data_IF_652651940574
#
_entry.id   IF_652651940574
#
_cell.length_a   1.000
_cell.length_b   1.000
_cell.length_c   1.000
_cell.angle_alpha   90.00
_cell.angle_beta   90.00
_cell.angle_gamma   90.00
#
_symmetry.space_group_name_H-M   'P 1'
#
loop_
_entity.id
_entity.type
_entity.pdbx_description
1 polymer ?
#
# COMPACT_ATOMS: atom_id res chain seq x y z
N UNK A 1 -4.11 -31.84 -19.30
CA UNK A 1 -3.21 -31.18 -18.97
C UNK A 1 -1.64 -31.74 -18.02
N UNK A 2 -1.12 -30.84 -18.75
CA UNK A 2 0.12 -31.61 -18.02
C UNK A 2 1.16 -31.10 -16.99
N UNK A 3 -0.40 -30.16 -16.42
CA UNK A 3 0.43 -29.57 -14.87
C UNK A 3 0.36 -30.03 -14.12
N UNK A 4 -1.15 -30.25 -13.68
CA UNK A 4 -1.69 -30.36 -12.43
C UNK A 4 -2.57 -31.70 -12.64
N UNK A 5 -2.62 -32.25 -10.98
CA UNK A 5 -2.46 -33.45 -10.88
C UNK A 5 -4.15 -34.03 -10.62
N UNK A 6 -4.68 -35.65 -11.19
CA UNK A 6 -6.15 -35.47 -11.35
C UNK A 6 -6.68 -35.06 -9.92
N UNK A 7 -6.80 -35.05 -8.72
CA UNK A 7 -6.87 -34.63 -7.63
C UNK A 7 -7.49 -33.28 -7.89
N UNK A 8 -6.69 -32.04 -8.38
CA UNK A 8 -6.69 -30.85 -8.45
C UNK A 8 -7.07 -30.40 -9.34
N UNK A 9 -7.88 -31.43 -10.68
CA UNK A 9 -8.22 -31.18 -11.68
C UNK A 9 -9.75 -31.71 -11.30
N UNK A 10 -10.00 -32.46 -10.46
CA UNK A 10 -11.30 -32.77 -9.99
C UNK A 10 -11.86 -32.09 -9.30
N UNK A 11 -11.33 -31.53 -8.73
CA UNK A 11 -11.87 -30.50 -7.80
C UNK A 11 -12.60 -29.14 -8.25
N UNK A 12 -11.48 -28.81 -9.90
CA UNK A 12 -11.64 -27.67 -10.28
C UNK A 12 -13.40 -28.20 -11.53
N UNK A 13 -13.05 -29.22 -11.82
CA UNK A 13 -14.36 -29.63 -12.72
C UNK A 13 -15.34 -29.83 -11.75
N UNK A 14 -15.35 -29.99 -10.60
CA UNK A 14 -16.69 -30.00 -9.92
C UNK A 14 -16.84 -28.81 -9.43
N UNK A 15 -16.59 -27.74 -8.82
CA UNK A 15 -16.56 -26.40 -8.66
C UNK A 15 -16.81 -25.51 -9.73
N UNK A 16 -16.50 -25.69 -11.08
CA UNK A 16 -17.08 -25.03 -12.54
C UNK A 16 -18.76 -25.57 -12.83
N UNK A 17 -18.70 -27.21 -12.28
CA UNK A 17 -19.65 -27.86 -12.94
C UNK A 17 -21.25 -27.46 -12.35
N UNK A 18 -21.47 -26.45 -11.20
CA UNK A 18 -21.88 -25.45 -10.45
C UNK A 18 -22.24 -24.21 -11.83
N UNK A 19 -21.27 -23.81 -12.88
CA UNK A 19 -21.86 -22.42 -13.74
C UNK A 19 -22.54 -22.90 -14.35
N UNK A 20 -24.03 -22.46 -14.63
CA UNK A 20 -25.01 -22.82 -15.60
C UNK A 20 -24.10 -22.49 -17.66
N UNK A 21 -23.63 -21.49 -17.45
CA UNK A 21 -23.37 -20.45 -18.62
C UNK A 21 -21.59 -21.50 -19.05
N UNK A 22 -21.19 -22.75 -18.49
CA UNK A 22 -20.32 -23.25 -18.81
C UNK A 22 -20.21 -23.60 -20.52
N UNK A 23 -19.19 -23.08 -21.08
CA UNK A 23 -19.01 -24.18 -22.11
C UNK A 23 -18.31 -25.52 -21.70
N UNK A 24 -19.11 -26.43 -22.27
CA UNK A 24 -18.94 -27.74 -21.74
C UNK A 24 -17.59 -28.51 -21.83
N UNK A 25 -16.35 -28.00 -21.03
CA UNK A 25 -14.95 -28.49 -21.11
C UNK A 25 -14.38 -29.36 -20.25
N UNK A 26 -13.95 -30.24 -20.18
CA UNK A 26 -13.33 -30.88 -18.91
C UNK A 26 -12.36 -31.12 -19.22
N UNK A 27 -11.15 -30.76 -18.03
CA UNK A 27 -10.03 -30.94 -17.66
C UNK A 27 -9.95 -31.97 -17.14
N UNK A 28 -8.58 -32.77 -17.81
CA UNK A 28 -7.86 -34.39 -17.52
C UNK A 28 -6.52 -34.37 -17.64
N UNK A 29 -6.16 -35.25 -17.19
CA UNK A 29 -4.48 -35.42 -17.06
C UNK A 29 -3.89 -37.06 -16.79
N UNK A 30 -2.98 -37.39 -17.27
CA UNK A 30 -2.39 -38.60 -17.13
C UNK A 30 -1.66 -38.67 -16.13
N UNK A 31 -1.14 -37.45 -15.39
CA UNK A 31 -0.87 -37.31 -13.89
C UNK A 31 -1.60 -38.04 -13.22
N UNK A 32 -0.99 -39.13 -12.16
CA UNK A 32 -1.42 -39.95 -11.14
C UNK A 32 -2.16 -38.74 -10.29
N UNK A 33 -3.03 -39.46 -9.13
CA UNK A 33 -4.06 -39.06 -8.70
C UNK A 33 -3.43 -37.61 -7.58
N UNK A 34 -2.23 -37.90 -7.76
CA UNK A 34 -1.30 -36.28 -6.76
C UNK A 34 -1.77 -36.36 -4.99
N UNK A 35 -1.16 -35.80 -4.03
CA UNK A 35 -1.99 -35.31 -2.86
C UNK A 35 -3.12 -34.92 -2.72
N UNK A 36 -3.79 -35.05 -1.93
CA UNK A 36 -4.97 -34.75 -1.05
C UNK A 36 -5.39 -33.39 -0.92
N UNK A 37 -6.29 -32.65 -1.23
CA UNK A 37 -6.36 -31.24 -1.28
C UNK A 37 -6.54 -31.00 0.30
N UNK A 38 -5.96 -30.61 0.90
CA UNK A 38 -6.50 -29.73 2.40
C UNK A 38 -7.64 -28.97 2.45
N UNK A 39 -8.37 -28.20 3.64
CA UNK A 39 -9.31 -27.56 3.50
C UNK A 39 -9.39 -27.12 4.48
N UNK A 40 -9.01 -25.63 5.10
CA UNK A 40 -8.97 -25.20 6.46
C UNK A 40 -9.99 -23.95 6.52
N UNK A 41 -10.67 -24.16 7.61
CA UNK A 41 -11.88 -23.51 7.79
C UNK A 41 -11.22 -22.21 8.97
N UNK A 42 -10.26 -20.92 8.42
CA UNK A 42 -10.19 -19.92 9.17
C UNK A 42 -11.26 -19.60 9.84
N UNK A 43 -11.24 -18.65 11.54
CA UNK A 43 -11.59 -17.93 11.85
C UNK A 43 -12.23 -16.55 11.34
N UNK A 44 -11.15 -16.16 11.15
CA UNK A 44 -10.81 -14.71 10.22
C UNK A 44 -10.05 -14.17 9.12
N UNK A 45 -9.47 -13.82 8.66
CA UNK A 45 -8.25 -13.31 7.46
C UNK A 45 -7.13 -13.38 8.31
N UNK A 46 -6.88 -13.56 9.68
CA UNK A 46 -5.33 -13.43 10.37
C UNK A 46 -5.03 -14.53 10.65
N UNK A 47 -6.18 -15.68 11.30
CA UNK A 47 -6.06 -16.59 11.15
C UNK A 47 -5.89 -17.17 10.18
N UNK A 48 -6.27 -17.27 8.98
CA UNK A 48 -5.96 -17.55 7.65
C UNK A 48 -4.73 -17.49 7.05
N UNK A 49 -4.14 -15.88 6.79
CA UNK A 49 -3.30 -15.59 6.96
C UNK A 49 -1.47 -16.64 7.70
N UNK A 50 -2.32 -16.62 8.97
CA UNK A 50 -1.15 -17.13 10.06
C UNK A 50 -0.66 -18.94 9.44
N UNK A 51 -2.11 -19.70 9.36
CA UNK A 51 -2.25 -21.07 9.37
C UNK A 51 -1.38 -21.06 7.18
N UNK A 52 -1.37 -20.25 6.33
CA UNK A 52 -1.12 -20.37 5.28
C UNK A 52 0.55 -20.33 5.61
N UNK A 53 1.15 -18.63 6.13
CA UNK A 53 2.57 -18.84 6.59
C UNK A 53 3.06 -19.93 6.96
N UNK A 54 2.75 -20.65 8.13
CA UNK A 54 2.90 -21.93 8.69
C UNK A 54 3.19 -23.07 8.02
N UNK A 55 1.98 -23.18 7.19
CA UNK A 55 1.91 -24.03 5.90
C UNK A 55 3.25 -23.91 5.09
N UNK A 56 3.70 -22.86 4.48
CA UNK A 56 5.12 -22.16 3.85
C UNK A 56 5.98 -22.57 4.30
N UNK A 57 6.26 -22.42 6.04
CA UNK A 57 6.93 -22.69 6.52
C UNK A 57 7.80 -23.98 6.93
N UNK A 58 6.49 -24.68 7.10
CA UNK A 58 6.72 -26.04 7.01
C UNK A 58 7.49 -26.88 5.61
N UNK A 59 6.86 -26.38 4.62
CA UNK A 59 7.22 -27.03 3.64
C UNK A 59 8.47 -26.75 3.28
N UNK A 60 9.24 -25.42 3.16
CA UNK A 60 10.51 -25.21 3.42
C UNK A 60 11.55 -25.72 4.59
N UNK A 61 10.76 -26.28 5.89
CA UNK A 61 11.90 -27.22 6.69
C UNK A 61 11.65 -28.32 6.35
N UNK A 62 10.73 -29.29 5.44
CA UNK A 62 11.00 -30.07 4.76
C UNK A 62 11.66 -30.47 3.21
N UNK A 63 12.34 -29.48 3.00
CA UNK A 63 13.24 -29.86 2.00
C UNK A 63 12.56 -28.89 0.99
N UNK A 64 11.25 -27.88 0.77
CA UNK A 64 10.92 -27.49 -0.21
C UNK A 64 11.41 -25.99 -0.43
N UNK A 65 11.34 -25.02 -1.69
CA UNK A 65 11.36 -23.96 -1.77
C UNK A 65 10.44 -23.08 -1.48
N UNK A 66 10.72 -21.74 -1.23
CA UNK A 66 9.62 -20.29 -1.10
C UNK A 66 9.61 -20.34 -2.77
N UNK A 67 10.02 -20.33 -3.54
CA UNK A 67 9.97 -20.47 -4.93
C UNK A 67 9.05 -21.50 -5.53
N UNK A 68 8.44 -22.41 -4.95
CA UNK A 68 7.87 -23.13 -5.50
C UNK A 68 6.25 -23.15 -5.10
N UNK A 69 6.05 -22.00 -3.97
CA UNK A 69 4.62 -21.74 -3.10
C UNK A 69 4.29 -20.63 -3.81
N UNK A 70 2.78 -20.56 -3.99
CA UNK A 70 2.15 -19.67 -5.01
C UNK A 70 0.86 -19.64 -4.02
N UNK A 71 0.30 -18.44 -3.30
CA UNK A 71 -0.84 -18.25 -2.61
C UNK A 71 -1.93 -17.27 -3.78
N UNK A 72 -2.86 -17.52 -3.79
CA UNK A 72 -3.82 -17.69 -4.76
C UNK A 72 -5.09 -16.49 -4.06
N UNK A 73 -5.40 -15.43 -4.01
CA UNK A 73 -6.89 -14.67 -3.75
C UNK A 73 -7.72 -14.38 -4.53
N UNK A 74 -9.10 -13.86 -4.24
CA UNK A 74 -9.91 -13.59 -5.21
C UNK A 74 -9.75 -11.87 -5.10
N UNK A 75 -9.46 -11.44 -4.37
CA UNK A 75 -9.15 -9.79 -4.36
C UNK A 75 -8.00 -9.35 -3.31
N UNK A 76 -7.49 -8.15 -4.37
CA UNK A 76 -6.38 -7.45 -3.58
C UNK A 76 -6.27 -6.95 -2.61
N UNK A 77 -7.77 -7.06 -1.61
CA UNK A 77 -7.89 -6.56 -0.35
C UNK A 77 -7.46 -7.33 0.71
N UNK A 78 -7.12 -8.76 0.00
CA UNK A 78 -6.72 -9.40 1.04
C UNK A 78 -5.76 -9.81 0.64
N UNK A 79 -4.76 -9.79 0.39
CA UNK A 79 -3.12 -9.92 0.57
C UNK A 79 -2.75 -8.99 1.41
N UNK A 80 -3.09 -8.00 2.04
CA UNK A 80 -2.86 -7.45 2.87
C UNK A 80 -2.54 -8.40 4.45
N UNK A 81 -3.71 -8.26 4.59
CA UNK A 81 -3.38 -9.95 6.09
C UNK A 81 -1.93 -10.93 6.06
N UNK A 82 -1.98 -11.77 4.78
CA UNK A 82 -0.60 -12.50 3.75
C UNK A 82 0.35 -11.70 3.74
N UNK A 83 0.51 -10.40 3.08
CA UNK A 83 1.30 -9.44 3.76
C UNK A 83 2.38 -9.23 4.76
N UNK A 84 1.06 -8.82 5.90
CA UNK A 84 1.49 -8.49 7.06
C UNK A 84 1.89 -9.72 7.62
N UNK A 85 1.49 -11.04 7.49
CA UNK A 85 1.94 -12.49 8.14
C UNK A 85 3.43 -12.92 7.99
N UNK A 86 3.48 -12.67 6.34
CA UNK A 86 4.99 -12.90 5.94
C UNK A 86 6.06 -12.25 6.12
N UNK A 87 5.89 -10.78 6.12
CA UNK A 87 6.42 -9.92 7.22
C UNK A 87 7.33 -10.30 8.31
N UNK A 88 5.88 -10.46 9.11
CA UNK A 88 6.53 -10.62 10.49
C UNK A 88 7.29 -11.99 10.80
N UNK A 89 7.15 -13.14 9.91
CA UNK A 89 7.90 -14.25 10.17
C UNK A 89 8.85 -14.15 8.71
N UNK A 90 9.38 -13.10 8.65
CA UNK A 90 10.67 -12.67 8.00
C UNK A 90 10.61 -13.57 6.17
N UNK A 91 9.42 -14.65 5.96
CA UNK A 91 9.40 -14.82 4.50
C UNK A 91 9.61 -14.20 3.27
N UNK A 92 10.03 -14.32 2.71
CA UNK A 92 10.26 -13.62 1.56
C UNK A 92 9.16 -14.15 -0.02
N UNK A 93 8.75 -12.59 -0.02
CA UNK A 93 7.55 -12.62 -1.12
C UNK A 93 7.40 -11.90 -2.19
N UNK A 94 6.72 -11.96 -2.92
CA UNK A 94 6.24 -11.18 -4.33
C UNK A 94 4.89 -11.41 -5.18
N UNK A 95 4.15 -10.12 -5.09
CA UNK A 95 3.08 -9.63 -5.37
C UNK A 95 2.71 -9.85 -6.91
N UNK A 96 2.73 -10.47 -7.57
CA UNK A 96 2.14 -10.51 -8.86
C UNK A 96 0.48 -10.33 -9.06
N UNK A 97 0.71 -8.71 -10.39
CA UNK A 97 -1.04 -8.09 -10.80
C UNK A 97 -1.17 -7.00 -9.76
N UNK A 98 -0.72 -6.81 -8.80
CA UNK A 98 -0.59 -5.23 -8.08
C UNK A 98 0.85 -5.30 -7.44
N UNK A 99 0.60 -3.29 -6.93
CA UNK A 99 1.77 -3.52 -6.07
C UNK A 99 1.62 -3.83 -4.69
N UNK A 100 2.67 -4.08 -4.07
CA UNK A 100 3.22 -4.62 -2.48
C UNK A 100 2.07 -3.46 -1.47
N UNK A 101 1.21 -3.99 -0.70
CA UNK A 101 0.80 -3.22 0.00
C UNK A 101 1.12 -1.80 0.79
N UNK A 102 2.36 -1.56 0.92
CA UNK A 102 3.07 -0.30 1.57
C UNK A 102 3.98 -0.54 0.39
N UNK A 103 3.99 -0.17 -0.72
CA UNK A 103 4.19 0.49 -2.38
C UNK A 103 3.10 1.18 -2.80
N UNK A 104 1.86 0.94 -2.43
CA UNK A 104 0.98 1.91 -2.69
C UNK A 104 1.26 2.70 -2.68
N UNK A 105 0.21 4.02 -3.37
CA UNK A 105 0.68 5.59 -3.59
C UNK A 105 0.59 6.36 -2.06
N UNK A 106 -0.81 5.64 -1.94
CA UNK A 106 -1.91 5.83 -0.45
C UNK A 106 -1.47 5.79 1.00
N UNK A 107 -0.55 4.68 0.64
CA UNK A 107 0.34 3.91 1.98
C UNK A 107 1.24 5.14 2.50
N UNK A 108 1.89 5.30 1.21
CA UNK A 108 3.26 5.71 0.86
C UNK A 108 3.10 7.48 1.13
N UNK A 109 1.80 7.52 0.85
CA UNK A 109 1.69 9.39 0.92
C UNK A 109 1.27 9.16 2.50
N UNK A 110 0.51 8.67 3.35
CA UNK A 110 -0.18 8.60 4.46
C UNK A 110 1.24 8.32 5.31
N UNK A 111 2.40 7.26 5.28
CA UNK A 111 3.52 7.34 5.98
C UNK A 111 4.40 8.34 5.60
N UNK A 112 4.50 9.23 4.76
CA UNK A 112 4.91 10.11 4.79
C UNK A 112 4.87 11.43 5.62
N UNK A 113 3.19 11.58 5.53
CA UNK A 113 2.86 12.73 6.38
C UNK A 113 3.06 12.45 8.48
N UNK A 114 3.14 10.99 8.27
CA UNK A 114 3.29 10.62 9.75
C UNK A 114 4.80 10.78 10.20
N UNK A 115 5.93 10.41 9.32
CA UNK A 115 6.60 10.85 9.34
C UNK A 115 7.47 12.01 9.31
N UNK A 116 6.86 12.78 8.52
CA UNK A 116 6.80 14.49 9.13
C UNK A 116 6.45 15.03 10.39
N UNK A 117 5.17 14.13 11.00
CA UNK A 117 5.00 14.56 12.29
C UNK A 117 5.49 14.17 13.24
N UNK A 118 6.59 13.23 12.84
CA UNK A 118 7.46 12.95 14.18
C UNK A 118 8.78 13.56 13.82
N UNK A 119 9.46 13.80 12.84
CA UNK A 119 10.57 14.30 12.07
C UNK A 119 10.25 14.82 11.16
N UNK A 120 10.75 16.54 11.23
CA UNK A 120 10.93 17.53 10.83
C UNK A 120 12.34 17.95 9.59
N UNK A 121 13.27 16.54 9.85
CA UNK A 121 14.24 16.84 9.15
C UNK A 121 13.94 15.59 8.09
N UNK A 122 13.31 14.94 7.74
CA UNK A 122 13.17 13.63 6.66
C UNK A 122 12.61 14.43 5.52
N UNK A 123 13.43 14.81 4.64
CA UNK A 123 13.62 15.24 3.75
C UNK A 123 12.40 14.86 2.81
N UNK A 124 13.00 13.22 2.24
CA UNK A 124 12.25 12.18 1.94
C UNK A 124 10.88 12.66 1.69
N UNK A 125 10.16 12.49 2.91
CA UNK A 125 8.80 12.29 3.67
C UNK A 125 8.80 14.05 2.90
N UNK A 126 8.86 14.93 3.43
CA UNK A 126 8.43 16.36 2.95
C UNK A 126 8.13 16.32 1.14
N UNK A 127 9.36 15.85 0.53
CA UNK A 127 9.08 15.79 -0.53
C UNK A 127 8.31 15.63 -1.25
N UNK A 128 7.36 14.11 -0.56
CA UNK A 128 6.15 13.20 -0.51
C UNK A 128 4.96 14.04 -0.48
N UNK A 129 5.07 14.39 0.56
CA UNK A 129 3.62 15.10 1.30
C UNK A 129 3.48 16.84 0.97
N UNK A 130 4.37 17.32 0.43
CA UNK A 130 4.16 18.55 0.24
C UNK A 130 3.34 19.33 -0.87
N UNK A 131 3.03 18.48 -1.66
CA UNK A 131 2.47 18.72 -2.93
C UNK A 131 1.16 17.44 -3.16
N UNK A 132 0.99 16.41 -2.30
CA UNK A 132 0.12 15.41 -2.02
C UNK A 132 -1.35 15.56 -0.82
N UNK A 133 -2.21 15.69 -1.64
CA UNK A 133 -2.73 16.35 -2.40
C UNK A 133 -1.99 17.40 -2.88
N UNK A 134 -2.73 17.89 -4.16
CA UNK A 134 -2.03 19.23 -4.57
C UNK A 134 -2.41 20.28 -3.96
N UNK A 135 -1.57 21.30 -3.57
CA UNK A 135 -1.74 22.50 -2.54
C UNK A 135 -1.42 23.43 -3.47
N UNK A 136 -0.74 23.55 -5.07
CA UNK A 136 0.08 24.66 -5.84
C UNK A 136 1.17 25.17 -5.31
N UNK A 137 1.94 24.16 -5.05
CA UNK A 137 3.13 24.10 -4.90
C UNK A 137 3.52 23.43 -6.00
N UNK A 138 4.33 23.99 -6.92
CA UNK A 138 4.86 23.43 -7.93
C UNK A 138 6.41 23.69 -7.75
N UNK A 139 7.18 22.86 -9.11
CA UNK A 139 8.56 22.19 -8.98
C UNK A 139 9.27 23.73 -8.97
N UNK A 140 8.83 24.75 -9.62
CA UNK A 140 9.66 25.79 -9.64
C UNK A 140 10.24 26.51 -7.92
N UNK A 141 9.02 26.29 -7.05
CA UNK A 141 8.46 26.55 -5.47
C UNK A 141 9.49 25.58 -4.48
N UNK A 142 9.52 24.62 -5.16
CA UNK A 142 10.70 23.59 -4.91
C UNK A 142 11.38 23.59 -4.66
N UNK A 143 12.45 23.66 -5.93
CA UNK A 143 13.92 24.23 -6.40
C UNK A 143 14.11 25.51 -5.59
N UNK A 144 13.32 26.26 -5.22
CA UNK A 144 13.66 27.84 -4.93
C UNK A 144 13.54 26.94 -2.91
N UNK A 145 12.69 26.42 -2.11
CA UNK A 145 13.48 25.18 -0.71
C UNK A 145 14.31 24.70 -0.90
N UNK A 146 14.62 23.69 -1.98
CA UNK A 146 16.02 22.79 -1.84
C UNK A 146 17.34 23.69 -2.57
N UNK A 147 17.23 24.76 -3.28
CA UNK A 147 18.46 25.71 -3.31
C UNK A 147 18.56 26.13 -1.66
N UNK A 148 17.46 26.88 -0.93
CA UNK A 148 17.74 27.80 0.14
C UNK A 148 18.55 26.34 1.29
N UNK A 149 17.65 25.27 1.56
CA UNK A 149 18.25 23.93 2.39
C UNK A 149 19.99 24.09 2.31
N UNK A 150 19.92 23.47 0.66
CA UNK A 150 21.65 23.56 0.62
C UNK A 150 22.54 24.36 0.53
N UNK A 151 22.44 26.08 0.61
CA UNK A 151 22.71 27.24 1.26
C UNK A 151 23.23 27.41 2.53
N UNK A 152 21.74 26.47 3.33
CA UNK A 152 22.17 27.08 4.76
C UNK A 152 21.88 25.61 5.60
N UNK A 153 22.48 24.78 4.64
CA UNK A 153 22.35 22.82 5.46
C UNK A 153 21.73 23.09 6.54
N UNK A 154 20.30 23.52 6.23
CA UNK A 154 19.19 23.32 6.71
C UNK A 154 17.98 22.15 6.43
N UNK A 155 17.16 21.54 6.83
CA UNK A 155 15.89 20.18 6.35
C UNK A 155 14.95 21.39 5.86
N UNK A 156 14.31 20.48 4.22
CA UNK A 156 13.85 21.23 3.66
C UNK A 156 12.18 21.67 4.30
N UNK A 157 11.67 21.07 5.52
CA UNK A 157 10.99 21.91 6.12
C UNK A 157 11.14 23.14 6.60
N UNK A 158 12.42 23.22 7.26
CA UNK A 158 13.19 24.55 7.61
C UNK A 158 13.36 25.13 6.69
N UNK A 159 13.82 25.13 5.63
CA UNK A 159 13.99 26.12 4.61
C UNK A 159 12.45 26.18 3.96
N UNK A 160 11.67 25.42 3.96
CA UNK A 160 10.44 25.86 3.04
C UNK A 160 9.74 27.03 4.51
N UNK A 161 9.78 26.80 5.57
CA UNK A 161 9.27 27.39 6.76
C UNK A 161 9.71 28.93 6.57
N UNK A 162 11.25 29.42 6.33
CA UNK A 162 12.00 30.78 6.06
C UNK A 162 11.29 31.23 5.28
N UNK A 163 11.22 30.58 3.58
CA UNK A 163 10.60 31.12 3.00
C UNK A 163 9.13 31.76 2.71
N UNK A 164 8.43 31.08 3.53
CA UNK A 164 6.97 31.10 3.92
C UNK A 164 6.90 32.61 4.92
N UNK A 165 7.79 32.89 5.47
CA UNK A 165 7.71 34.56 5.71
C UNK A 165 8.57 35.49 5.13
N UNK A 166 9.35 35.08 4.14
CA UNK A 166 10.35 35.90 3.42
C UNK A 166 9.76 36.34 2.53
N UNK A 167 10.28 37.39 1.75
CA UNK A 167 9.44 37.96 0.47
C UNK A 167 10.51 37.55 -1.00
N UNK A 168 11.08 36.53 -0.85
CA UNK A 168 11.59 35.96 -2.08
C UNK A 168 10.89 34.60 -2.95
N UNK A 169 9.63 34.67 -2.13
CA UNK A 169 8.69 34.02 -3.59
C UNK A 169 7.58 35.07 -4.06
N UNK A 170 7.38 34.49 -4.63
CA UNK A 170 5.99 34.84 -5.12
C UNK A 170 4.73 34.95 -4.20
N UNK A 171 3.74 35.61 -4.04
CA UNK A 171 2.76 35.73 -2.56
C UNK A 171 2.09 34.31 -3.39
N UNK A 172 0.89 34.00 -4.19
CA UNK A 172 0.78 32.63 -3.88
C UNK A 172 1.84 31.64 -3.83
N UNK A 173 3.17 31.60 -3.75
CA UNK A 173 3.96 30.26 -3.27
C UNK A 173 4.17 30.06 -2.09
N UNK A 174 4.51 31.59 -2.10
CA UNK A 174 4.44 31.57 -0.44
C UNK A 174 3.40 31.12 0.59
N UNK A 175 2.05 31.91 0.25
CA UNK A 175 0.97 31.48 0.73
C UNK A 175 0.50 29.82 1.33
N UNK A 176 0.97 29.59 -0.41
CA UNK A 176 0.50 27.73 -0.10
C UNK A 176 1.66 27.04 0.84
N UNK A 177 3.12 27.75 0.44
CA UNK A 177 4.04 26.67 1.61
C UNK A 177 3.32 27.39 3.20
N UNK A 178 2.95 28.83 3.39
CA UNK A 178 2.77 28.50 4.58
C UNK A 178 1.72 27.46 5.06
N UNK A 179 0.21 27.58 3.98
CA UNK A 179 -0.63 26.69 4.55
C UNK A 179 -0.17 25.30 4.59
N UNK A 180 0.74 24.63 4.05
CA UNK A 180 1.23 23.33 4.18
C UNK A 180 2.37 23.45 5.54
N UNK A 181 2.99 24.29 6.07
CA UNK A 181 3.63 24.49 7.28
C UNK A 181 2.53 24.00 8.07
N UNK A 182 1.25 25.26 8.26
CA UNK A 182 0.38 25.14 9.11
C UNK A 182 -0.17 24.10 9.24
N UNK A 183 -0.26 22.85 8.19
CA UNK A 183 -1.13 21.73 7.92
C UNK A 183 -0.03 20.97 9.21
N UNK A 184 1.02 21.02 8.92
CA UNK A 184 1.67 19.99 9.33
C UNK A 184 2.10 20.18 11.03
N UNK A 185 2.56 21.30 11.48
CA UNK A 185 2.44 21.54 12.57
C UNK A 185 0.80 21.39 13.39
N UNK A 186 -0.24 21.91 12.65
CA UNK A 186 -1.68 21.43 13.35
C UNK A 186 -1.46 20.18 13.61
N UNK A 187 -1.39 19.00 12.55
CA UNK A 187 -1.61 17.82 12.50
C UNK A 187 -0.38 17.13 13.84
N UNK A 188 0.50 17.22 13.62
CA UNK A 188 1.42 17.37 14.96
C UNK A 188 1.27 17.40 16.39
N UNK A 189 0.29 18.91 16.19
CA UNK A 189 -0.52 19.03 17.98
C UNK A 189 -1.94 18.19 17.74
N UNK A 190 -2.44 17.70 17.09
CA UNK A 190 -3.75 17.15 16.72
C UNK A 190 -3.31 15.49 17.41
N UNK A 191 -2.02 14.90 17.28
CA UNK A 191 -1.88 13.50 17.21
C UNK A 191 -1.55 13.06 18.63
N UNK A 192 -1.18 14.21 19.53
CA UNK A 192 -0.27 14.24 20.44
C UNK A 192 -1.58 13.40 21.38
N UNK A 193 -0.98 12.19 22.08
CA UNK A 193 -1.97 11.46 23.02
C UNK A 193 -2.73 10.53 23.00
N UNK A 194 -2.72 10.26 21.14
CA UNK A 194 -3.50 9.71 20.48
C UNK A 194 -3.13 8.25 20.00
N UNK A 195 -3.96 7.49 20.14
CA UNK A 195 -3.43 5.83 19.94
C UNK A 195 -3.09 5.83 18.28
N UNK A 196 -2.26 4.77 17.70
CA UNK A 196 -1.88 4.84 16.17
C UNK A 196 -2.69 4.91 15.39
N UNK A 197 -4.16 4.03 15.71
CA UNK A 197 -5.08 4.31 14.42
C UNK A 197 -5.85 5.19 14.18
N UNK A 198 -5.89 6.35 15.77
CA UNK A 198 -6.75 7.65 15.62
C UNK A 198 -5.65 8.40 15.06
N UNK A 199 -3.99 8.34 15.03
CA UNK A 199 -3.26 9.22 14.63
C UNK A 199 -3.48 9.40 13.04
N UNK A 200 -3.35 7.70 12.51
CA UNK A 200 -3.99 7.59 10.96
C UNK A 200 -5.01 7.93 10.60
N UNK A 201 -6.49 8.10 11.53
CA UNK A 201 -7.60 8.92 11.22
C UNK A 201 -7.34 10.11 10.74
N UNK A 202 -6.86 11.13 12.25
CA UNK A 202 -6.66 12.37 12.00
C UNK A 202 -5.60 12.64 10.85
N UNK A 203 -5.23 11.87 10.27
CA UNK A 203 -4.24 12.44 9.58
C UNK A 203 -4.66 12.11 7.93
N UNK A 204 -5.29 11.46 7.98
CA UNK A 204 -6.05 10.90 6.46
C UNK A 204 -7.32 12.07 6.29
N UNK A 205 -7.66 12.30 7.21
CA UNK A 205 -8.80 13.90 6.92
C UNK A 205 -8.28 14.62 7.27
N UNK A 206 -7.47 15.46 8.02
CA UNK A 206 -6.96 16.64 7.86
C UNK A 206 -5.94 16.98 7.18
N UNK A 207 -4.93 15.77 6.37
CA UNK A 207 -4.60 16.31 5.43
C UNK A 207 -5.10 16.35 4.03
N UNK A 208 -6.64 15.78 4.28
CA UNK A 208 -7.43 16.10 2.88
C UNK A 208 -6.85 14.62 1.75
N UNK A 209 -6.50 13.65 2.45
CA UNK A 209 -5.74 12.05 1.77
C UNK A 209 -7.06 11.30 1.39
N UNK A 210 -7.99 11.41 2.31
CA UNK A 210 -9.33 10.33 2.34
C UNK A 210 -10.02 10.98 1.08
N UNK A 211 -10.01 12.16 0.92
CA UNK A 211 -11.12 12.45 0.16
C UNK A 211 -10.11 12.56 -1.78
N UNK A 212 -9.00 12.91 -1.54
CA UNK A 212 -8.38 13.22 -2.61
C UNK A 212 -8.26 11.68 -3.10
N UNK A 213 -7.79 10.72 -2.57
CA UNK A 213 -7.75 9.11 -3.19
C UNK A 213 -9.54 8.47 -3.42
N UNK A 214 -10.20 9.49 -2.56
CA UNK A 214 -11.99 8.70 -3.31
C UNK A 214 -12.14 9.27 -4.68
N UNK A 215 -11.40 10.56 -4.90
CA UNK A 215 -12.11 11.18 -6.33
C UNK A 215 -11.18 10.59 -7.50
N UNK A 216 -9.91 10.08 -6.82
CA UNK A 216 -8.89 9.06 -8.07
C UNK A 216 -9.88 7.61 -8.30
N UNK A 217 -10.54 7.43 -7.18
CA UNK A 217 -10.99 5.80 -7.16
C UNK A 217 -12.30 6.31 -8.43
N UNK A 218 -13.43 6.91 -7.99
CA UNK A 218 -13.80 7.61 -8.78
C UNK A 218 -13.76 8.00 -10.33
N UNK A 219 -12.73 8.63 -10.80
CA UNK A 219 -12.71 8.69 -12.09
C UNK A 219 -11.89 7.78 -12.99
N UNK A 220 -11.27 6.94 -12.39
CA UNK A 220 -10.54 5.79 -12.55
C UNK A 220 -11.92 4.53 -12.85
N UNK A 221 -13.41 4.84 -12.21
CA UNK A 221 -14.33 3.87 -12.37
C UNK A 221 -15.19 4.58 -13.67
N UNK A 222 -15.26 6.14 -13.90
CA UNK A 222 -16.08 6.36 -14.69
C UNK A 222 -15.29 6.77 -16.42
N UNK A 223 -13.92 6.26 -16.29
CA UNK A 223 -13.19 5.96 -17.44
C UNK A 223 -13.28 4.95 -17.84
N UNK A 224 -13.64 3.66 -17.44
CA UNK A 224 -13.96 2.62 -17.95
C UNK A 224 -15.15 1.97 -18.24
N UNK A 225 -16.47 3.23 -18.38
CA UNK A 225 -17.56 2.73 -18.65
C UNK A 225 -17.87 3.90 -20.19
N UNK A 226 -16.97 4.73 -20.62
CA UNK A 226 -16.53 4.76 -21.97
C UNK A 226 -16.13 3.95 -22.91
#
# INVERSE_FOLDING_TARGET
>A
NYRSTANILGAANAVIAHNPDRIGKQLWTDRGEGEAIDVYAAYNEVDEARYVVDRISQWVRDGGSYSEVAVLYRSNAQSRAFEEALLAEQVPYRVYGGMRFFERAEIKDTLAYLRMIGNRADDAAFERAVNTPTRGIGDRTLDEVRKRARATSQPLFESARELSVGNELAGRARNALAGFITLIEGLSAGVAGLELKDKIDHVLVRAGLREFYLNECKGQLDSRTD
#
